data_IF_462689477907
#
_entry.id   IF_462689477907
#
_cell.length_a   1.000
_cell.length_b   1.000
_cell.length_c   1.000
_cell.angle_alpha   90.00
_cell.angle_beta   90.00
_cell.angle_gamma   90.00
#
_symmetry.space_group_name_H-M   'P 1'
#
loop_
_entity.id
_entity.type
_entity.pdbx_description
1 polymer ?
#
# COMPACT_ATOMS: atom_id res chain seq x y z
N UNK A 1 -6.89 0.47 -14.50
CA UNK A 1 -6.85 0.02 -12.94
C UNK A 1 -6.11 1.47 -12.73
N UNK A 2 -4.65 0.77 -13.09
CA UNK A 2 -3.66 2.19 -12.39
C UNK A 2 -4.32 3.32 -12.87
N UNK A 3 -4.20 3.85 -14.05
CA UNK A 3 -4.87 4.82 -14.45
C UNK A 3 -6.27 5.42 -14.01
N UNK A 4 -6.60 4.41 -13.19
CA UNK A 4 -7.98 5.09 -12.75
C UNK A 4 -7.82 5.69 -10.99
N UNK A 5 -6.99 4.69 -10.32
CA UNK A 5 -6.64 4.83 -8.95
C UNK A 5 -5.38 6.09 -9.00
N UNK A 6 -4.76 6.37 -10.33
CA UNK A 6 -4.22 7.73 -10.18
C UNK A 6 -4.74 8.75 -10.33
N UNK A 7 -5.92 9.07 -11.03
CA UNK A 7 -7.12 10.17 -11.22
C UNK A 7 -7.39 10.39 -9.85
N UNK A 8 -7.77 9.56 -9.00
CA UNK A 8 -7.98 9.98 -7.45
C UNK A 8 -7.50 10.98 -6.43
N UNK A 9 -5.99 10.40 -6.71
CA UNK A 9 -5.51 10.91 -5.71
C UNK A 9 -3.58 12.07 -6.65
N UNK A 10 -3.11 11.12 -7.81
CA UNK A 10 -2.01 11.04 -9.04
C UNK A 10 -0.75 10.73 -7.91
N UNK A 11 -0.98 10.33 -6.62
CA UNK A 11 0.74 10.11 -5.71
C UNK A 11 0.43 8.38 -5.75
N UNK A 12 1.58 7.81 -5.74
CA UNK A 12 1.84 6.74 -5.38
C UNK A 12 3.04 6.63 -3.30
N UNK A 13 2.51 6.10 -2.80
CA UNK A 13 3.32 5.97 -1.46
C UNK A 13 3.95 4.69 -1.30
N UNK A 14 5.85 5.17 -1.41
CA UNK A 14 6.62 4.03 -1.62
C UNK A 14 6.83 3.97 -0.45
N UNK A 15 6.61 2.55 0.30
CA UNK A 15 6.66 2.22 1.30
C UNK A 15 8.70 1.02 1.92
N UNK A 16 9.87 1.93 1.88
CA UNK A 16 10.67 1.11 2.11
C UNK A 16 11.16 0.74 3.59
N UNK A 17 11.56 -0.32 3.65
CA UNK A 17 11.85 -1.12 5.42
C UNK A 17 10.45 -1.24 5.98
N UNK A 18 9.79 -1.38 5.24
CA UNK A 18 8.33 -1.80 5.48
C UNK A 18 8.19 -3.29 6.62
N UNK A 19 7.80 -3.27 7.90
CA UNK A 19 7.77 -3.86 8.61
C UNK A 19 6.45 -4.75 8.39
N UNK A 20 6.03 -6.36 8.24
CA UNK A 20 4.86 -6.57 8.55
C UNK A 20 3.87 -6.49 9.23
N UNK A 21 4.41 -6.11 10.54
CA UNK A 21 3.31 -6.02 11.61
C UNK A 21 3.06 -4.71 11.64
N UNK A 22 3.63 -3.58 10.63
CA UNK A 22 3.11 -2.13 10.61
C UNK A 22 2.26 -2.23 9.32
N UNK A 23 1.99 -2.80 8.65
CA UNK A 23 1.96 -2.84 7.40
C UNK A 23 -0.12 -2.64 7.22
N UNK A 24 -0.78 -3.16 8.04
CA UNK A 24 -2.14 -2.99 7.94
C UNK A 24 -2.39 -1.27 8.50
N UNK A 25 -1.64 -1.22 9.45
CA UNK A 25 -2.00 0.25 10.53
C UNK A 25 -1.37 1.57 9.25
N UNK A 26 -0.58 1.17 8.62
CA UNK A 26 0.29 2.39 7.62
C UNK A 26 -0.40 2.31 6.29
N UNK A 27 -0.91 1.02 5.94
CA UNK A 27 -1.87 0.90 4.80
C UNK A 27 -3.13 1.52 5.53
N UNK A 28 -3.88 1.43 6.10
CA UNK A 28 -5.07 2.12 6.84
C UNK A 28 -5.00 3.49 6.87
N UNK A 29 -3.83 4.34 7.04
CA UNK A 29 -3.60 5.74 7.36
C UNK A 29 -3.74 6.09 5.97
N UNK A 30 -3.07 5.36 5.48
CA UNK A 30 -2.43 6.28 3.85
C UNK A 30 -3.86 5.85 2.70
N UNK A 31 -4.59 4.72 3.58
CA UNK A 31 -6.04 4.91 2.38
C UNK A 31 -6.61 5.87 2.52
N UNK A 32 -6.86 6.06 4.16
CA UNK A 32 -7.66 7.88 4.86
C UNK A 32 -7.19 8.42 4.24
N UNK A 33 -6.60 9.16 4.05
CA UNK A 33 -5.82 10.09 3.63
C UNK A 33 -5.43 10.41 2.01
N UNK A 34 -6.10 9.13 1.05
CA UNK A 34 -6.41 8.97 -0.28
C UNK A 34 -5.59 8.38 -0.76
N UNK A 35 -4.64 7.90 -0.57
CA UNK A 35 -3.58 7.02 -1.73
C UNK A 35 -4.55 5.81 -1.91
N UNK A 36 -4.25 5.64 -3.39
CA UNK A 36 -5.13 4.83 -4.01
C UNK A 36 -4.09 3.38 -4.17
N UNK A 37 -2.41 3.83 -4.10
CA UNK A 37 -1.54 3.10 -4.61
C UNK A 37 -0.35 3.03 -3.74
N UNK A 38 0.21 2.10 -3.15
CA UNK A 38 0.91 1.65 -2.40
C UNK A 38 1.63 0.93 -3.27
N UNK A 39 3.41 1.01 -2.92
CA UNK A 39 4.52 0.08 -3.56
C UNK A 39 5.29 0.08 -2.37
N UNK A 40 5.29 -1.96 -2.11
CA UNK A 40 6.38 -2.26 -1.07
C UNK A 40 7.29 -2.73 -1.70
N UNK A 41 8.57 -2.04 -1.65
CA UNK A 41 10.14 -2.80 -2.43
C UNK A 41 10.29 -3.89 -1.53
N UNK A 42 10.99 -4.70 -2.93
CA UNK A 42 11.21 -5.70 -2.47
C UNK A 42 12.16 -6.35 -1.93
N UNK A 43 13.44 -5.34 -0.99
CA UNK A 43 14.65 -4.99 -0.34
C UNK A 43 14.05 -4.61 0.80
N UNK A 44 12.49 -5.10 1.95
CA UNK A 44 11.93 -4.79 2.41
C UNK A 44 12.07 -5.76 3.42
N UNK A 45 12.20 -5.54 4.92
CA UNK A 45 12.68 -6.81 5.58
C UNK A 45 11.91 -8.27 5.16
N UNK A 46 10.29 -7.87 5.07
CA UNK A 46 10.07 -9.17 4.70
C UNK A 46 8.55 -8.81 3.84
N UNK A 47 8.94 -8.33 2.23
CA UNK A 47 8.48 -7.99 1.27
C UNK A 47 6.69 -8.69 1.06
N UNK A 48 6.94 -9.91 1.11
CA UNK A 48 5.75 -10.36 0.45
C UNK A 48 4.64 -10.36 1.70
N UNK A 49 4.98 -11.00 2.52
CA UNK A 49 4.14 -10.50 3.94
C UNK A 49 3.39 -9.62 4.22
N UNK A 50 4.08 -8.66 4.22
CA UNK A 50 3.64 -7.28 3.58
C UNK A 50 2.31 -6.61 3.13
N UNK A 51 2.94 -7.44 1.42
CA UNK A 51 2.11 -7.24 0.42
C UNK A 51 0.52 -8.16 0.97
N UNK A 52 1.33 -9.00 1.39
CA UNK A 52 -0.37 -10.04 1.30
C UNK A 52 -1.08 -9.57 2.89
N UNK A 53 -0.19 -9.47 3.69
CA UNK A 53 -1.48 -8.15 5.01
C UNK A 53 -1.73 -6.76 4.25
N UNK A 54 -1.48 -6.10 3.80
CA UNK A 54 -2.06 -4.58 3.33
C UNK A 54 -3.26 -4.99 2.09
N UNK A 55 -2.83 -6.46 1.27
CA UNK A 55 -4.03 -6.66 0.72
C UNK A 55 -4.94 -7.47 1.09
N UNK A 56 -4.88 -8.06 2.08
CA UNK A 56 -5.96 -8.47 3.22
C UNK A 56 -6.81 -7.43 3.83
N UNK A 57 -6.05 -6.04 4.28
CA UNK A 57 -6.19 -4.84 5.42
C UNK A 57 -7.49 -4.00 3.99
N UNK A 58 -6.62 -3.67 2.71
CA UNK A 58 -7.13 -2.54 2.12
C UNK A 58 -8.46 -3.06 0.92
N UNK A 59 -9.61 -2.08 0.69
CA UNK A 59 -10.13 -2.53 -0.58
C UNK A 59 -9.54 -2.71 -1.65
N UNK A 60 -10.37 -2.84 -2.60
CA UNK A 60 -10.25 -3.67 -3.91
C UNK A 60 -9.61 -2.71 -4.76
N UNK A 61 -10.14 -1.29 -4.84
CA UNK A 61 -9.93 -0.04 -5.36
C UNK A 61 -8.47 0.54 -5.26
N UNK A 62 -7.74 0.03 -3.92
CA UNK A 62 -6.27 0.49 -3.35
C UNK A 62 -5.60 -0.67 -4.45
N UNK A 63 -4.39 -0.28 -4.80
CA UNK A 63 -2.74 -0.92 -5.47
C UNK A 63 -2.36 -1.33 -4.59
N UNK A 64 -1.74 -2.21 -4.70
CA UNK A 64 -0.01 -2.67 -4.07
C UNK A 64 0.71 -3.02 -4.89
#
# INVERSE_FOLDING_TARGET
MLKQALKENGLVAILRGLRPEEAPAIGDVLYEAGFRVIEVPLNSPQPFDSIRLLRQQLPADCLI
#
